data_IF_672557850568
#
_entry.id   IF_672557850568
#
_cell.length_a   1.000
_cell.length_b   1.000
_cell.length_c   1.000
_cell.angle_alpha   90.00
_cell.angle_beta   90.00
_cell.angle_gamma   90.00
#
_symmetry.space_group_name_H-M   'P 1'
#
loop_
_entity.id
_entity.type
_entity.pdbx_description
1 polymer ?
#
# COMPACT_ATOMS: atom_id res chain seq x y z
N UNK A 1 59.43 -12.68 1.59
CA UNK A 1 59.13 -12.49 -0.22
C UNK A 1 58.09 -12.17 -0.40
N UNK A 2 57.54 -11.12 -0.77
CA UNK A 2 56.01 -10.29 -0.76
C UNK A 2 56.07 -10.96 -2.10
N UNK A 3 54.39 -11.25 -2.49
CA UNK A 3 53.76 -11.02 -3.88
C UNK A 3 52.21 -11.40 -3.78
N UNK A 4 51.61 -10.89 -3.06
CA UNK A 4 49.99 -10.81 -2.72
C UNK A 4 49.16 -10.52 -4.19
N UNK A 5 48.64 -11.46 -5.46
CA UNK A 5 48.22 -11.16 -6.58
C UNK A 5 46.70 -10.47 -6.56
N UNK A 6 47.08 -8.73 -6.45
CA UNK A 6 46.15 -8.03 -6.75
C UNK A 6 45.20 -7.89 -8.32
N UNK A 7 44.28 -8.91 -7.84
CA UNK A 7 43.65 -9.30 -9.11
C UNK A 7 42.36 -8.12 -9.23
N UNK A 8 42.83 -7.28 -10.41
CA UNK A 8 42.22 -5.95 -10.79
C UNK A 8 40.44 -6.47 -10.52
N UNK A 9 40.30 -5.96 -9.35
CA UNK A 9 38.67 -5.72 -9.66
C UNK A 9 37.67 -4.96 -10.81
N UNK A 10 38.76 -3.99 -11.32
CA UNK A 10 38.16 -3.17 -12.07
C UNK A 10 38.01 -3.46 -13.41
N UNK A 11 38.62 -4.45 -13.96
CA UNK A 11 38.59 -5.32 -15.33
C UNK A 11 37.04 -6.16 -15.21
N UNK A 12 36.85 -6.23 -14.21
CA UNK A 12 35.69 -7.57 -13.56
C UNK A 12 34.34 -6.80 -13.56
N UNK A 13 34.35 -5.14 -13.63
CA UNK A 13 32.96 -4.52 -13.49
C UNK A 13 32.91 -4.18 -15.24
N UNK A 14 33.51 -3.56 -16.21
CA UNK A 14 33.21 -3.52 -16.90
C UNK A 14 32.65 -4.59 -18.27
N UNK A 15 32.60 -5.47 -17.58
CA UNK A 15 31.54 -6.76 -18.33
C UNK A 15 29.94 -6.77 -18.13
N UNK A 16 29.59 -5.89 -17.34
CA UNK A 16 28.34 -5.68 -16.73
C UNK A 16 27.32 -4.41 -17.37
N UNK A 17 27.75 -3.58 -18.17
CA UNK A 17 27.69 -2.95 -18.73
C UNK A 17 26.74 -2.83 -20.10
N UNK A 18 26.78 -3.91 -20.87
CA UNK A 18 25.68 -4.10 -21.89
C UNK A 18 25.48 -5.92 -22.16
N UNK A 19 24.11 -5.05 -22.58
CA UNK A 19 22.80 -6.41 -22.42
C UNK A 19 22.18 -6.64 -21.29
N UNK A 20 21.79 -6.18 -20.78
CA UNK A 20 20.42 -6.15 -19.65
C UNK A 20 19.29 -6.37 -20.38
N UNK A 21 18.68 -7.34 -21.36
CA UNK A 21 17.42 -7.05 -21.92
C UNK A 21 16.51 -6.45 -21.25
N UNK A 22 15.97 -4.61 -21.76
CA UNK A 22 15.23 -4.11 -21.23
C UNK A 22 13.95 -4.96 -21.05
N UNK A 23 13.87 -5.01 -19.93
CA UNK A 23 12.07 -5.68 -19.29
C UNK A 23 11.27 -4.58 -19.82
N UNK A 24 10.94 -4.60 -20.99
CA UNK A 24 9.71 -3.80 -21.96
C UNK A 24 8.57 -4.50 -20.70
N UNK A 25 8.45 -3.98 -20.13
CA UNK A 25 7.00 -3.14 -19.29
C UNK A 25 5.87 -2.87 -20.06
N UNK A 26 5.23 -3.50 -20.17
CA UNK A 26 3.89 -3.41 -21.64
C UNK A 26 3.58 -2.35 -22.01
N UNK A 27 3.82 -1.88 -23.40
CA UNK A 27 3.71 -0.22 -23.53
C UNK A 27 2.23 -0.03 -24.17
N UNK A 28 1.61 0.50 -24.13
CA UNK A 28 0.58 1.08 -24.43
C UNK A 28 0.56 1.12 -25.67
N UNK A 29 -0.29 0.17 -26.84
CA UNK A 29 -0.31 -0.34 -28.31
C UNK A 29 -1.60 0.75 -28.70
N UNK A 30 -1.75 1.36 -29.91
CA UNK A 30 -2.91 1.97 -30.27
C UNK A 30 -3.76 0.94 -31.28
N UNK A 31 -4.64 1.84 -31.99
CA UNK A 31 -5.51 0.68 -32.71
C UNK A 31 -4.72 0.48 -33.76
N UNK A 32 -3.71 0.56 -34.20
CA UNK A 32 -2.94 0.76 -35.57
C UNK A 32 -1.43 -0.09 -35.03
N UNK A 33 -1.77 -0.73 -34.23
CA UNK A 33 -0.65 -1.31 -33.83
C UNK A 33 1.01 -0.79 -33.26
N UNK A 34 0.79 0.54 -33.04
CA UNK A 34 1.83 1.41 -32.78
C UNK A 34 2.22 1.37 -31.22
N UNK A 35 3.32 1.78 -31.01
CA UNK A 35 3.32 1.81 -29.44
C UNK A 35 3.73 3.19 -28.63
N UNK A 36 2.71 3.29 -27.91
CA UNK A 36 2.20 4.90 -27.37
C UNK A 36 3.58 5.25 -26.50
N UNK A 37 3.69 6.41 -26.08
CA UNK A 37 4.63 6.79 -25.11
C UNK A 37 4.16 6.70 -23.41
N UNK A 38 4.65 7.11 -22.95
CA UNK A 38 5.08 6.46 -21.63
C UNK A 38 3.34 7.38 -21.22
N UNK A 39 3.10 8.59 -21.41
CA UNK A 39 2.10 9.39 -21.27
C UNK A 39 0.95 8.49 -21.49
N UNK A 40 0.91 8.49 -22.39
CA UNK A 40 -0.33 7.13 -23.39
C UNK A 40 -0.31 5.97 -22.11
N UNK A 41 0.41 5.51 -22.11
CA UNK A 41 0.31 3.98 -20.97
C UNK A 41 0.18 4.86 -19.33
N UNK A 42 0.85 6.13 -19.22
CA UNK A 42 -0.17 6.31 -18.22
C UNK A 42 -1.42 7.31 -17.98
N UNK A 43 -2.09 7.57 -18.87
CA UNK A 43 -2.99 8.43 -19.08
C UNK A 43 -4.55 6.82 -19.62
N UNK A 44 -4.06 5.63 -20.18
CA UNK A 44 -4.82 4.76 -19.97
C UNK A 44 -4.73 4.02 -18.58
N UNK A 45 -4.14 3.90 -17.87
CA UNK A 45 -4.11 3.10 -16.93
C UNK A 45 -4.42 4.09 -15.55
N UNK A 46 -4.43 5.23 -15.59
CA UNK A 46 -5.33 5.93 -15.08
C UNK A 46 -6.86 5.93 -15.20
N UNK A 47 -7.09 6.10 -16.50
CA UNK A 47 -8.68 6.11 -17.38
C UNK A 47 -9.62 4.66 -16.94
N UNK A 48 -8.52 3.37 -17.21
CA UNK A 48 -9.26 1.52 -16.83
C UNK A 48 -9.17 1.76 -15.43
N UNK A 49 -7.99 1.76 -14.71
CA UNK A 49 -7.93 1.25 -13.21
C UNK A 49 -8.65 2.13 -12.44
N UNK A 50 -8.53 3.55 -12.92
CA UNK A 50 -8.89 4.56 -11.30
C UNK A 50 -10.29 5.21 -12.56
N UNK A 51 -11.07 4.55 -13.06
CA UNK A 51 -12.31 5.49 -13.52
C UNK A 51 -13.35 6.54 -12.18
N UNK A 52 -13.55 8.03 -12.52
CA UNK A 52 -14.57 8.81 -12.05
C UNK A 52 -15.46 7.78 -11.80
N UNK A 53 -15.54 7.52 -9.97
CA UNK A 53 -16.45 7.14 -9.30
C UNK A 53 -17.94 7.93 -9.31
N UNK A 54 -18.64 8.03 -10.57
CA UNK A 54 -19.75 8.67 -10.89
C UNK A 54 -21.51 8.05 -11.07
N UNK A 55 -22.28 8.25 -10.20
CA UNK A 55 -23.55 7.55 -10.29
C UNK A 55 -24.26 7.01 -11.56
N UNK A 56 -23.80 7.85 -12.77
CA UNK A 56 -24.56 7.90 -13.97
C UNK A 56 -23.77 6.83 -15.12
N UNK A 57 -22.17 6.65 -14.49
CA UNK A 57 -21.57 5.22 -14.77
C UNK A 57 -21.80 3.94 -14.44
N UNK A 58 -22.48 3.52 -12.98
CA UNK A 58 -22.57 2.68 -12.20
C UNK A 58 -23.33 1.64 -13.02
N UNK A 59 -23.22 0.31 -12.93
CA UNK A 59 -23.89 -0.82 -12.81
C UNK A 59 -25.45 -0.87 -12.18
N UNK A 60 -26.46 -1.08 -11.85
CA UNK A 60 -27.35 -1.87 -10.92
C UNK A 60 -26.77 -2.31 -9.42
N UNK A 61 -25.89 -3.28 -9.57
CA UNK A 61 -25.30 -4.04 -8.50
C UNK A 61 -24.56 -2.53 -7.68
N UNK A 62 -23.45 -2.33 -8.37
CA UNK A 62 -22.43 -0.60 -7.75
C UNK A 62 -23.75 0.00 -7.10
N UNK A 63 -25.10 0.64 -8.13
CA UNK A 63 -26.08 1.95 -7.35
C UNK A 63 -26.52 1.00 -5.96
N UNK A 64 -26.72 -0.41 -6.24
CA UNK A 64 -27.30 -0.72 -4.94
C UNK A 64 -26.55 -1.30 -3.98
N UNK A 65 -25.38 -0.99 -4.03
CA UNK A 65 -24.22 -1.04 -3.18
C UNK A 65 -23.46 0.47 -2.33
N UNK A 66 -23.96 1.46 -3.36
CA UNK A 66 -23.44 2.73 -2.91
C UNK A 66 -24.58 3.53 -2.36
N UNK A 67 -25.94 3.15 -2.34
CA UNK A 67 -27.50 2.82 -1.68
C UNK A 67 -27.21 2.53 -0.09
N UNK A 68 -26.52 1.10 -0.14
CA UNK A 68 -26.43 0.41 1.13
C UNK A 68 -25.46 0.99 2.12
N UNK A 69 -24.92 1.12 1.68
CA UNK A 69 -23.50 1.86 2.06
C UNK A 69 -23.47 3.71 3.41
N UNK A 70 -24.45 3.95 2.06
CA UNK A 70 -25.16 5.40 2.23
C UNK A 70 -26.28 5.13 3.03
N UNK A 71 -27.11 4.36 3.14
CA UNK A 71 -27.69 3.23 4.30
C UNK A 71 -27.13 2.96 5.46
N UNK A 72 -26.21 2.84 5.46
CA UNK A 72 -25.32 2.20 6.70
C UNK A 72 -25.21 3.37 8.13
N UNK A 73 -26.14 3.23 8.35
CA UNK A 73 -26.86 4.10 9.60
C UNK A 73 -25.17 3.91 10.69
N UNK A 74 -24.78 4.78 11.32
CA UNK A 74 -24.30 5.39 12.21
C UNK A 74 -24.77 4.73 13.70
N UNK A 75 -26.08 4.01 13.58
CA UNK A 75 -27.18 3.52 14.49
C UNK A 75 -26.41 2.12 15.00
N UNK A 76 -25.49 1.65 14.32
CA UNK A 76 -24.45 0.34 14.96
C UNK A 76 -23.25 0.90 15.00
N UNK A 77 -23.23 1.66 16.17
CA UNK A 77 -21.92 2.39 17.13
C UNK A 77 -20.98 0.71 16.72
N UNK A 78 -19.86 0.20 16.27
CA UNK A 78 -19.36 -0.71 16.35
C UNK A 78 -19.06 -1.06 17.61
N UNK A 79 -18.94 -2.62 18.29
CA UNK A 79 -18.44 -2.45 19.58
C UNK A 79 -17.27 -1.87 20.18
N UNK A 80 -16.76 -1.34 21.24
CA UNK A 80 -15.47 -1.14 21.16
C UNK A 80 -14.49 -2.18 21.27
N UNK A 81 -13.38 -1.65 20.20
CA UNK A 81 -12.09 -2.52 20.60
C UNK A 81 -11.75 -3.25 21.86
N UNK A 82 -11.15 -4.70 21.54
CA UNK A 82 -10.89 -5.14 22.82
C UNK A 82 -9.08 -5.31 23.08
N UNK A 83 -8.73 -5.36 24.43
CA UNK A 83 -7.30 -5.35 24.46
C UNK A 83 -6.92 -7.21 23.65
N UNK A 84 -7.46 -8.06 23.25
CA UNK A 84 -7.33 -9.24 22.65
C UNK A 84 -7.40 -8.92 21.22
N UNK A 85 -8.06 -8.41 20.74
CA UNK A 85 -8.73 -8.14 19.44
C UNK A 85 -6.88 -7.02 18.67
N UNK A 86 -7.17 -6.03 19.33
CA UNK A 86 -5.85 -5.19 19.48
C UNK A 86 -4.54 -6.04 19.12
N UNK A 87 -4.20 -7.25 20.57
CA UNK A 87 -3.27 -7.56 20.44
C UNK A 87 -2.84 -9.01 18.90
N UNK A 88 -3.80 -9.28 19.13
CA UNK A 88 -4.57 -10.60 17.64
C UNK A 88 -3.91 -9.55 16.59
N UNK A 89 -4.27 -8.53 16.14
CA UNK A 89 -4.23 -8.07 14.80
C UNK A 89 -2.76 -7.60 14.99
N UNK A 90 -1.85 -6.49 15.90
CA UNK A 90 -0.12 -6.62 16.03
C UNK A 90 0.38 -7.39 15.69
N UNK A 91 0.06 -9.15 16.22
CA UNK A 91 0.57 -10.16 15.47
C UNK A 91 0.44 -10.78 14.35
N UNK A 92 -0.46 -10.52 13.46
CA UNK A 92 -1.29 -10.51 12.41
C UNK A 92 -0.14 -9.80 11.20
N UNK A 93 0.10 -8.36 11.92
CA UNK A 93 0.90 -7.83 10.62
C UNK A 93 2.74 -8.40 10.19
N UNK A 94 2.52 -8.44 9.10
CA UNK A 94 3.73 -8.44 8.66
C UNK A 94 5.01 -7.79 8.90
N UNK A 95 5.93 -8.16 9.56
CA UNK A 95 7.58 -7.72 9.93
C UNK A 95 8.01 -7.27 8.66
N UNK A 96 9.23 -6.04 9.14
CA UNK A 96 9.83 -5.66 7.94
C UNK A 96 9.14 -4.89 6.55
N UNK A 97 7.60 -4.89 6.82
CA UNK A 97 7.12 -3.84 5.98
C UNK A 97 7.91 -2.45 6.06
N UNK A 98 7.73 -1.80 4.88
CA UNK A 98 8.00 -0.47 4.98
C UNK A 98 7.21 0.54 5.79
N UNK A 99 7.67 1.28 6.41
CA UNK A 99 7.03 2.64 7.96
C UNK A 99 6.35 3.05 6.66
N UNK A 100 5.02 3.42 6.98
CA UNK A 100 4.37 4.65 6.46
C UNK A 100 4.95 6.58 6.46
N UNK A 101 4.75 7.22 6.50
CA UNK A 101 5.37 8.28 6.40
C UNK A 101 5.38 9.30 7.68
N UNK A 102 4.72 8.39 8.72
CA UNK A 102 4.64 8.67 10.23
C UNK A 102 6.10 7.74 10.76
N UNK A 103 6.79 6.99 10.21
CA UNK A 103 8.04 6.22 10.66
C UNK A 103 8.05 5.19 11.41
N UNK A 104 6.51 4.78 11.68
CA UNK A 104 5.90 4.00 12.80
C UNK A 104 6.18 2.68 12.36
N UNK A 105 7.08 1.98 12.84
CA UNK A 105 7.28 0.54 12.49
C UNK A 105 6.18 -0.18 13.14
N UNK A 106 5.83 -1.51 12.55
CA UNK A 106 5.38 -2.39 13.54
C UNK A 106 5.94 -2.71 14.80
N UNK A 107 7.35 -3.32 14.58
CA UNK A 107 8.49 -3.33 15.96
C UNK A 107 7.97 -2.36 17.15
N UNK A 108 7.42 -1.25 16.90
CA UNK A 108 7.15 0.01 17.72
C UNK A 108 5.86 -0.22 18.14
N UNK A 109 5.27 -0.45 17.16
CA UNK A 109 3.67 -0.53 17.81
C UNK A 109 3.27 -2.31 18.63
N UNK A 110 4.31 -2.97 18.19
CA UNK A 110 4.26 -4.28 19.35
C UNK A 110 5.19 -3.91 20.71
N UNK A 111 6.28 -3.13 20.89
CA UNK A 111 6.43 -2.53 21.64
C UNK A 111 5.92 -1.87 23.12
N UNK A 112 5.09 -0.83 21.73
CA UNK A 112 3.91 0.08 22.74
C UNK A 112 2.95 -1.12 23.93
N UNK A 113 2.39 -1.98 22.63
CA UNK A 113 1.18 -2.46 23.36
C UNK A 113 2.13 -3.55 24.14
N UNK A 114 3.01 -4.20 24.21
CA UNK A 114 3.51 -5.28 25.31
C UNK A 114 4.18 -4.16 26.81
N UNK A 115 4.43 -2.64 26.76
CA UNK A 115 4.39 -1.72 27.41
C UNK A 115 3.59 -1.47 28.15
N UNK A 116 2.36 -0.92 27.30
CA UNK A 116 1.35 -0.55 27.91
C UNK A 116 0.47 -0.60 26.70
N UNK A 117 -0.70 -1.56 26.67
CA UNK A 117 -1.46 -1.85 25.89
C UNK A 117 -2.85 -1.55 25.74
N UNK A 118 -3.09 -0.83 26.72
CA UNK A 118 -4.11 0.40 26.85
C UNK A 118 -3.55 1.64 25.93
N UNK A 119 -2.67 2.04 25.97
CA UNK A 119 -2.27 3.27 24.75
C UNK A 119 -2.75 3.10 23.39
N UNK A 120 -2.78 2.05 22.83
CA UNK A 120 -3.31 1.76 21.60
C UNK A 120 -4.84 1.66 21.85
N UNK A 121 -5.04 1.02 22.12
CA UNK A 121 -6.70 0.25 22.41
C UNK A 121 -7.66 1.72 22.95
N UNK A 122 -6.69 2.55 23.79
CA UNK A 122 -7.39 4.17 24.10
C UNK A 122 -7.91 4.74 23.38
N UNK A 123 -6.89 5.43 22.26
CA UNK A 123 -7.07 5.47 20.80
C UNK A 123 -7.42 5.33 19.84
N UNK A 124 -7.74 3.50 19.56
CA UNK A 124 -8.87 3.38 18.73
C UNK A 124 -9.90 3.52 19.02
N UNK A 125 -9.74 3.32 20.41
CA UNK A 125 -11.83 3.43 20.79
C UNK A 125 -12.61 4.80 20.74
N UNK A 126 -11.28 5.49 21.17
CA UNK A 126 -11.70 7.23 21.19
C UNK A 126 -11.51 7.36 19.59
N UNK A 127 -11.09 6.76 18.33
CA UNK A 127 -11.36 7.22 17.35
C UNK A 127 -12.69 6.35 16.81
N UNK A 128 -12.90 5.50 17.05
CA UNK A 128 -14.30 4.96 16.86
C UNK A 128 -15.58 5.64 17.40
N UNK A 129 -15.14 5.89 18.86
CA UNK A 129 -16.11 6.99 19.39
C UNK A 129 -16.43 8.11 18.54
N UNK A 130 -15.60 8.97 18.26
CA UNK A 130 -15.78 10.41 17.40
C UNK A 130 -16.02 10.14 15.99
N UNK A 131 -16.19 9.02 15.65
CA UNK A 131 -16.23 8.62 14.24
C UNK A 131 -14.74 9.82 12.90
N UNK A 132 -14.17 8.92 13.95
CA UNK A 132 -12.89 10.14 12.83
C UNK A 132 -11.30 9.54 13.14
N UNK A 133 -10.63 9.14 12.05
CA UNK A 133 -9.68 8.96 12.01
C UNK A 133 -8.75 9.64 11.66
N UNK A 134 -7.34 9.37 11.77
CA UNK A 134 -5.97 10.67 11.50
C UNK A 134 -6.14 10.76 9.99
N UNK A 135 -6.20 11.72 9.05
CA UNK A 135 -5.53 11.48 8.29
C UNK A 135 -3.69 11.35 7.59
N UNK A 136 -3.30 10.27 6.94
CA UNK A 136 -2.23 10.38 6.81
C UNK A 136 -1.57 11.18 6.36
#
# INVERSE_FOLDING_TARGET
MTEGGSKDLRAQMKGWSEERPSVRVGRYIDAEGRYGTIRNSIDRIVEVLFPQDTEQNETPEQKNMRVTVAQYGTSNIDHMFTKQETRQVIRSMARRKAPGLDGITIELVEAINKGSPDILLSIFNKCLELGHFPSC
#
